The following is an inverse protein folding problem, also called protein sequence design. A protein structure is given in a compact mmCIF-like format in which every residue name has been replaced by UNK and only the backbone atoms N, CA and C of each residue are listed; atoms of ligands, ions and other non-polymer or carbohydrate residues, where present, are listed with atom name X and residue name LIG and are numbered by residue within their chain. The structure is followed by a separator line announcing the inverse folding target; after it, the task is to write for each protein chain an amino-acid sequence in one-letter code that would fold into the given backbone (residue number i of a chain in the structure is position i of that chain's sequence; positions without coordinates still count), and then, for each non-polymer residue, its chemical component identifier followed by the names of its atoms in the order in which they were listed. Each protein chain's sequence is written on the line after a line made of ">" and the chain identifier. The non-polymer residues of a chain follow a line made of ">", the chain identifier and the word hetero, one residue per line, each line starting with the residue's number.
data_IF_946911629039
#
_entry.id   IF_946911629039
#
_cell.length_a   1.000
_cell.length_b   1.000
_cell.length_c   1.000
_cell.angle_alpha   90.00
_cell.angle_beta   90.00
_cell.angle_gamma   90.00
#
_symmetry.space_group_name_H-M   'P 1'
#
loop_
_entity.id
_entity.type
_entity.pdbx_description
1 polymer ?
#
# COMPACT_ATOMS: atom_id res chain seq x y z
N UNK A 1 -6.98 -16.24 3.05
CA UNK A 1 -6.26 -15.15 3.99
C UNK A 1 -6.99 -13.73 4.36
N UNK A 2 -6.41 -13.64 5.47
CA UNK A 2 -6.45 -12.22 5.99
C UNK A 2 -6.27 -11.31 5.06
N UNK A 3 -7.78 -10.51 5.24
CA UNK A 3 -7.57 -9.15 4.05
C UNK A 3 -7.97 -8.23 4.45
N UNK A 4 -7.51 -6.93 4.52
CA UNK A 4 -8.06 -5.47 5.11
C UNK A 4 -8.69 -4.74 3.88
N UNK A 5 -9.64 -3.88 4.12
CA UNK A 5 -10.18 -2.49 3.36
C UNK A 5 -9.23 -1.77 2.75
N UNK A 6 -9.85 -1.10 2.35
CA UNK A 6 -9.04 -0.04 1.64
C UNK A 6 -8.75 0.85 2.78
N UNK A 7 -10.01 1.23 3.04
CA UNK A 7 -9.94 2.45 4.31
C UNK A 7 -9.43 1.83 5.87
N UNK A 8 -8.96 0.60 5.78
CA UNK A 8 -7.69 0.18 6.89
C UNK A 8 -6.93 0.48 6.44
N UNK A 9 -6.24 0.38 5.38
CA UNK A 9 -4.77 0.70 5.02
C UNK A 9 -4.56 1.97 5.05
N UNK A 10 -5.57 3.28 4.17
CA UNK A 10 -5.60 4.56 4.59
C UNK A 10 -5.48 5.04 5.82
N UNK A 11 -6.08 4.60 6.75
CA UNK A 11 -5.75 4.88 7.96
C UNK A 11 -4.48 4.41 9.03
N UNK A 12 -3.61 3.30 8.32
CA UNK A 12 -2.65 2.59 8.97
C UNK A 12 -1.53 4.23 8.14
N UNK A 13 -1.88 4.76 6.84
CA UNK A 13 -0.96 5.76 6.48
C UNK A 13 -1.11 6.89 7.02
N UNK A 14 -2.03 7.52 7.36
CA UNK A 14 -2.62 8.31 8.12
C UNK A 14 -1.26 8.30 9.61
N UNK A 15 -1.90 7.03 10.09
CA UNK A 15 -0.95 6.82 11.35
C UNK A 15 0.25 6.81 11.45
N UNK A 16 0.93 6.23 10.30
CA UNK A 16 2.38 6.41 10.18
C UNK A 16 2.75 7.88 9.73
N UNK A 17 2.04 8.69 8.97
CA UNK A 17 2.42 10.31 9.05
C UNK A 17 2.22 10.90 10.25
N UNK A 18 2.05 10.46 11.37
CA UNK A 18 1.51 11.27 12.52
C UNK A 18 0.53 12.54 12.39
N UNK A 19 -0.51 11.88 11.27
CA UNK A 19 -1.58 13.16 11.64
C UNK A 19 -2.75 12.51 12.51
N UNK A 20 -2.86 11.35 12.63
CA UNK A 20 -3.60 10.71 13.87
C UNK A 20 -3.11 9.89 14.81
N UNK A 21 -3.31 9.71 16.09
CA UNK A 21 -2.50 8.88 16.92
C UNK A 21 -3.74 7.64 17.06
N UNK A 22 -3.03 6.41 17.47
CA UNK A 22 -3.71 5.28 17.77
C UNK A 22 -5.31 5.18 18.61
N UNK A 23 -6.05 5.08 18.11
CA UNK A 23 -7.49 4.89 18.65
C UNK A 23 -8.21 6.16 18.14
N UNK A 24 -7.49 7.56 17.64
CA UNK A 24 -8.20 8.51 16.95
C UNK A 24 -8.97 7.85 15.73
N UNK A 25 -10.47 8.32 15.18
CA UNK A 25 -11.32 8.49 13.82
C UNK A 25 -10.50 9.07 12.81
N UNK A 26 -10.02 8.80 11.69
CA UNK A 26 -9.54 9.87 10.85
C UNK A 26 -10.52 10.84 10.11
N UNK A 27 -9.98 12.16 9.91
CA UNK A 27 -11.15 13.06 9.49
C UNK A 27 -11.45 12.30 7.76
N UNK A 28 -12.83 12.75 7.50
CA UNK A 28 -13.48 12.07 6.13
C UNK A 28 -12.40 13.14 5.00
N UNK A 29 -12.15 14.18 5.43
CA UNK A 29 -11.29 15.09 4.14
C UNK A 29 -9.68 14.86 4.32
N UNK A 30 -9.23 14.24 5.45
CA UNK A 30 -7.83 13.61 5.10
C UNK A 30 -7.70 12.12 4.55
N UNK A 31 -8.75 11.11 4.73
CA UNK A 31 -8.92 9.95 3.85
C UNK A 31 -9.08 9.88 2.62
N UNK A 32 -10.14 11.21 2.22
CA UNK A 32 -10.47 11.26 0.61
C UNK A 32 -8.66 11.63 -0.08
N UNK A 33 -8.12 12.49 0.79
CA UNK A 33 -6.41 12.61 -0.06
C UNK A 33 -5.49 11.48 -0.01
N UNK A 34 -6.06 10.50 1.07
CA UNK A 34 -5.26 9.43 0.99
C UNK A 34 -5.77 8.26 -0.09
N UNK A 35 -6.89 8.33 -0.25
CA UNK A 35 -7.54 7.45 -1.38
C UNK A 35 -7.16 7.70 -2.36
N UNK A 36 -7.34 9.18 -2.91
CA UNK A 36 -6.98 9.72 -3.90
C UNK A 36 -5.23 9.22 -4.71
N UNK A 37 -4.79 9.39 -3.49
CA UNK A 37 -2.76 9.03 -3.14
C UNK A 37 -3.00 7.30 -3.78
N UNK A 38 -4.12 6.87 -2.87
CA UNK A 38 -3.64 5.57 -3.06
C UNK A 38 -4.31 4.47 -4.26
N UNK A 39 -5.49 5.19 -4.88
CA UNK A 39 -6.11 4.48 -6.19
C UNK A 39 -4.61 4.80 -7.22
N UNK A 40 -4.28 6.18 -6.99
CA UNK A 40 -3.03 5.92 -8.70
C UNK A 40 -1.86 5.26 -8.09
N UNK A 41 -1.57 4.89 -7.13
CA UNK A 41 -0.57 4.46 -7.02
C UNK A 41 -1.12 2.87 -6.76
N UNK A 42 -1.85 2.13 -6.36
CA UNK A 42 -2.60 0.94 -6.72
C UNK A 42 -2.55 0.52 -8.28
N UNK A 43 -3.35 1.51 -8.93
CA UNK A 43 -2.54 1.09 -10.59
C UNK A 43 -1.91 1.31 -10.93
N UNK A 44 -1.11 2.03 -10.19
CA UNK A 44 0.75 2.44 -10.97
C UNK A 44 0.97 0.45 -10.45
N UNK A 45 0.85 0.14 -9.44
CA UNK A 45 1.99 -0.72 -9.48
C UNK A 45 1.01 -2.40 -9.28
N UNK A 46 0.33 -2.44 -10.21
CA UNK A 46 -1.04 -2.88 -10.99
C UNK A 46 -0.31 -3.27 -12.59
N UNK A 47 0.00 -2.08 -13.01
CA UNK A 47 0.47 -2.57 -14.41
C UNK A 47 2.13 -2.52 -14.41
N UNK A 48 2.47 -2.32 -13.05
CA UNK A 48 4.14 -3.31 -12.93
C UNK A 48 3.74 -4.53 -12.83
N UNK A 49 2.87 -5.10 -12.62
CA UNK A 49 2.93 -6.49 -11.92
C UNK A 49 3.22 -6.77 -10.40
N UNK A 50 3.03 -5.91 -9.44
CA UNK A 50 3.46 -5.67 -8.16
C UNK A 50 2.11 -5.95 -7.52
N UNK A 51 0.64 -5.04 -7.94
CA UNK A 51 -0.08 -5.61 -7.02
C UNK A 51 -1.13 -6.52 -7.73
N UNK A 52 -1.62 -7.72 -7.20
CA UNK A 52 -2.31 -8.83 -7.75
C UNK A 52 -3.27 -8.98 -6.90
N UNK A 53 -4.35 -8.12 -6.01
CA UNK A 53 -5.08 -8.33 -5.38
C UNK A 53 -6.20 -7.54 -5.96
N UNK A 54 -7.77 -8.43 -5.55
CA UNK A 54 -8.52 -7.63 -5.75
C UNK A 54 -8.84 -6.02 -4.98
N UNK A 55 -9.58 -5.19 -5.62
CA UNK A 55 -9.89 -4.09 -5.01
C UNK A 55 -11.17 -4.24 -3.78
N UNK A 56 -10.08 -3.55 -2.52
CA UNK A 56 -10.90 -3.86 -1.31
C UNK A 56 -10.61 -4.92 -0.54
N UNK A 57 -9.37 -5.25 -0.99
CA UNK A 57 -8.77 -6.48 -0.60
C UNK A 57 -7.72 -7.09 -0.28
N UNK A 58 -6.82 -6.09 -0.03
CA UNK A 58 -5.21 -5.66 0.26
C UNK A 58 -5.22 -7.13 1.41
N UNK A 59 -3.96 -8.18 0.77
CA UNK A 59 -3.87 -9.09 2.03
C UNK A 59 -3.14 -8.39 2.72
N UNK A 60 -3.21 -8.80 3.95
CA UNK A 60 -2.81 -8.69 5.62
C UNK A 60 -0.94 -7.94 5.36
N UNK A 61 -0.42 -9.31 4.53
CA UNK A 61 1.08 -9.37 4.42
C UNK A 61 1.70 -7.92 3.61
N UNK A 62 0.31 -7.38 2.85
CA UNK A 62 0.72 -6.17 2.27
C UNK A 62 0.66 -4.83 2.64
N UNK A 63 -0.52 -4.70 3.61
CA UNK A 63 -1.03 -3.54 4.08
C UNK A 63 0.15 -2.65 4.86
N UNK A 64 1.36 -3.31 5.40
CA UNK A 64 2.34 -2.45 5.97
C UNK A 64 3.29 -2.12 5.19
N UNK A 65 3.93 -2.86 4.24
CA UNK A 65 4.64 -2.37 3.16
C UNK A 65 3.94 -1.26 2.43
N UNK A 66 2.81 -1.29 2.29
CA UNK A 66 2.02 -0.32 1.22
C UNK A 66 1.29 0.74 1.52
N UNK A 67 1.40 0.81 3.11
CA UNK A 67 1.12 1.65 4.16
C UNK A 67 2.97 2.69 4.04
N UNK A 68 3.87 2.20 4.15
CA UNK A 68 4.92 2.75 4.09
C UNK A 68 4.91 3.78 3.12
N UNK A 69 5.15 2.62 1.96
CA UNK A 69 4.88 3.07 0.26
C UNK A 69 4.37 4.56 0.31
N UNK A 70 3.38 4.30 0.34
CA UNK A 70 2.10 5.36 0.36
C UNK A 70 2.73 6.67 1.14
N UNK A 71 3.31 6.70 2.09
CA UNK A 71 3.55 7.63 3.23
C UNK A 71 4.29 8.71 2.12
N UNK A 72 5.23 8.70 1.80
CA UNK A 72 6.17 9.34 0.73
C UNK A 72 5.51 10.13 -0.39
N UNK A 73 4.50 9.44 -0.75
CA UNK A 73 3.76 9.97 -1.98
C UNK A 73 2.23 11.26 -1.41
N UNK A 74 2.04 10.72 0.06
CA UNK A 74 1.24 11.60 0.89
C UNK A 74 1.39 12.65 1.18
N UNK A 75 3.13 12.73 1.62
CA UNK A 75 3.65 13.31 2.23
C UNK A 75 3.74 15.13 1.55
N UNK A 76 3.31 15.70 -0.04
CA UNK A 76 3.28 16.49 -0.53
C UNK A 76 1.55 17.05 -0.20
N UNK A 77 0.57 15.94 -0.43
CA UNK A 77 -0.45 16.96 0.57
C UNK A 77 -0.79 17.46 1.77
N UNK A 78 0.28 16.62 2.42
CA UNK A 78 -0.08 17.52 3.67
C UNK A 78 0.96 18.01 4.26
N UNK A 79 1.96 18.32 3.46
CA UNK A 79 2.88 19.46 3.60
C UNK A 79 4.26 19.12 4.58
N UNK A 80 4.11 18.05 4.41
CA UNK A 80 4.77 16.88 4.99
C UNK A 80 6.57 16.59 4.56
N UNK A 81 7.21 17.22 4.83
CA UNK A 81 8.84 16.90 4.56
C UNK A 81 8.69 15.43 4.59
N UNK A 82 9.15 15.16 2.95
CA UNK A 82 9.26 13.96 2.23
C UNK A 82 10.82 13.07 3.57
N UNK A 83 12.08 13.76 3.47
CA UNK A 83 13.04 13.05 4.09
C UNK A 83 13.29 11.74 4.84
N UNK A 84 12.44 11.84 5.92
CA UNK A 84 12.03 10.78 6.73
C UNK A 84 10.98 9.70 6.45
N UNK A 85 10.86 9.64 5.11
CA UNK A 85 9.53 8.91 4.66
C UNK A 85 10.37 8.40 3.45
N UNK A 86 11.54 8.75 2.77
CA UNK A 86 11.82 8.43 1.14
C UNK A 86 12.45 6.69 1.50
N UNK A 87 13.22 6.87 2.57
CA UNK A 87 13.97 4.93 3.30
C UNK A 87 12.74 4.36 3.09
N UNK A 88 11.93 4.35 4.06
CA UNK A 88 10.82 3.75 4.48
C UNK A 88 9.93 3.35 3.16
N UNK A 89 9.92 4.42 2.16
CA UNK A 89 9.26 3.72 1.36
C UNK A 89 9.71 3.07 0.50
N UNK A 90 10.80 3.07 0.05
CA UNK A 90 12.19 2.12 -0.83
C UNK A 90 12.01 1.11 -0.17
N UNK A 91 12.21 0.38 1.36
CA UNK A 91 12.12 -0.84 1.37
C UNK A 91 10.48 -0.97 1.79
N UNK A 92 9.57 -0.23 1.82
CA UNK A 92 7.96 -0.43 1.61
C UNK A 92 7.92 -1.18 0.05
N UNK A 93 7.99 -0.69 -1.16
CA UNK A 93 8.18 -1.05 -2.23
C UNK A 93 8.98 -2.18 -2.65
N UNK A 94 10.21 -2.36 -2.01
CA UNK A 94 11.32 -3.86 -2.50
C UNK A 94 10.34 -4.91 -1.67
N UNK A 95 9.59 -4.57 -0.20
CA UNK A 95 9.28 -5.97 0.11
C UNK A 95 7.95 -6.26 -0.45
N UNK A 96 7.13 -5.15 -1.34
CA UNK A 96 6.07 -5.73 -2.23
C UNK A 96 6.10 -6.56 -3.39
N UNK A 97 7.17 -6.13 -4.13
CA UNK A 97 7.93 -6.62 -5.13
C UNK A 97 8.26 -8.20 -4.83
N UNK A 98 9.19 -8.44 -3.35
CA UNK A 98 9.55 -9.32 -2.94
C UNK A 98 8.07 -10.36 -2.72
N UNK A 99 6.98 -10.04 -1.92
CA UNK A 99 5.57 -10.58 -2.01
C UNK A 99 4.98 -11.16 -3.30
N UNK A 100 5.16 -10.79 -4.06
CA UNK A 100 4.58 -10.22 -5.65
C UNK A 100 5.41 -11.86 -6.15
N UNK A 101 7.02 -11.10 -6.10
CA UNK A 101 7.82 -12.25 -6.70
C UNK A 101 7.66 -13.59 -6.29
N UNK A 102 6.99 -14.29 -4.70
CA UNK A 102 6.66 -15.49 -3.91
C UNK A 102 5.98 -16.46 -4.10
N UNK A 103 4.76 -15.35 -4.61
CA UNK A 103 3.59 -15.53 -5.20
C UNK A 103 3.64 -16.02 -6.65
N UNK A 104 4.36 -15.37 -7.52
CA UNK A 104 4.69 -16.11 -8.79
C UNK A 104 5.72 -17.47 -8.68
N UNK A 105 6.43 -17.86 -8.05
CA UNK A 105 7.00 -18.82 -7.75
C UNK A 105 6.47 -20.17 -7.47
N UNK A 106 5.69 -19.55 -6.51
CA UNK A 106 4.53 -20.39 -5.98
C UNK A 106 3.14 -21.09 -6.94
N UNK A 107 3.15 -20.45 -8.42
CA UNK A 107 2.44 -20.88 -9.38
C UNK A 107 2.78 -21.85 -10.00
N UNK A 108 2.83 -22.92 -9.82
CA UNK A 108 3.01 -23.82 -10.63
C UNK A 108 2.39 -23.66 -11.87
N UNK A 109 3.40 -23.54 -12.90
CA UNK A 109 2.93 -23.70 -14.58
C UNK A 109 2.38 -24.63 -14.54
N UNK A 110 0.76 -24.55 -14.86
CA UNK A 110 0.08 -26.06 -15.74
C UNK A 110 0.86 -26.03 -16.83
N UNK A 111 1.30 -26.62 -17.38
CA UNK A 111 2.27 -26.66 -18.75
C UNK A 111 0.50 -27.42 -19.47
N UNK A 112 0.11 -26.86 -20.14
CA UNK A 112 -1.09 -27.34 -21.22
C UNK A 112 -0.70 -28.00 -22.10
N UNK A 113 -0.32 -29.83 -22.02
CA UNK A 113 0.04 -29.90 -23.49
C UNK A 113 -0.70 -30.34 -24.11
N UNK A 114 -0.91 -29.37 -25.19
CA UNK A 114 -2.13 -29.88 -26.50
C UNK A 114 -1.19 -30.88 -27.73
#
# INVERSE_FOLDING_TARGET
>A
MATETDAEVQTRVLLKLKLIVGGESPETADLAVVNDVFDSRVEYMRDEGVCWWADDAVPLSCCDPLAEYLTLYCCSEFDISPAEYFQRSQVGERDLRRLSAKRSQGASVQVDYF
#
